data_IF_030284077340
#
_entry.id   IF_030284077340
#
_cell.length_a   1.000
_cell.length_b   1.000
_cell.length_c   1.000
_cell.angle_alpha   90.00
_cell.angle_beta   90.00
_cell.angle_gamma   90.00
#
_symmetry.space_group_name_H-M   'P 1'
#
loop_
_entity.id
_entity.type
_entity.pdbx_description
1 polymer ?
#
# COMPACT_ATOMS: atom_id res chain seq x y z
N UNK A 1 5.71 0.34 17.52
CA UNK A 1 6.69 -0.26 16.97
C UNK A 1 6.66 -1.02 18.62
N UNK A 2 6.57 0.26 19.31
CA UNK A 2 6.63 -0.63 21.41
C UNK A 2 4.83 -0.66 21.56
N UNK A 3 4.33 -0.43 21.13
CA UNK A 3 2.82 -1.07 21.26
C UNK A 3 2.29 0.11 22.76
N UNK A 4 2.80 1.33 22.97
CA UNK A 4 2.62 1.62 24.34
C UNK A 4 1.55 1.75 25.10
N UNK A 5 0.28 1.97 23.65
CA UNK A 5 -1.02 2.31 24.28
C UNK A 5 -1.47 0.80 24.43
N UNK A 6 -1.41 -0.24 24.31
CA UNK A 6 -1.40 -1.30 24.45
C UNK A 6 -1.23 -1.76 26.05
N UNK A 7 0.59 -1.24 25.93
CA UNK A 7 1.02 -1.59 27.53
C UNK A 7 0.24 -0.62 28.64
N UNK A 8 -0.37 0.38 28.11
CA UNK A 8 -1.66 0.94 28.99
C UNK A 8 -2.83 1.20 29.02
N UNK A 9 -3.84 -0.21 28.92
CA UNK A 9 -5.09 -0.20 28.55
C UNK A 9 -5.21 -0.97 29.89
N UNK A 10 -4.48 -1.40 30.73
CA UNK A 10 -5.23 -1.38 32.49
C UNK A 10 -3.96 -0.20 33.26
N UNK A 11 -4.49 -0.66 34.01
CA UNK A 11 -3.95 0.62 35.09
C UNK A 11 -2.78 0.18 35.55
N UNK A 12 -1.24 1.06 35.66
CA UNK A 12 0.17 0.33 35.35
C UNK A 12 0.38 1.85 35.54
N UNK A 13 2.15 1.59 36.51
CA UNK A 13 2.58 2.38 36.26
C UNK A 13 3.63 2.70 35.54
N UNK A 14 4.74 3.81 35.25
CA UNK A 14 5.42 3.73 33.86
C UNK A 14 6.54 2.63 34.09
N UNK A 15 7.46 2.74 35.74
CA UNK A 15 7.99 2.41 35.60
C UNK A 15 8.23 0.43 35.56
N UNK A 16 6.80 0.26 35.51
CA UNK A 16 6.48 -1.05 35.54
C UNK A 16 6.04 -1.18 33.69
N UNK A 17 6.36 -0.37 33.26
CA UNK A 17 5.81 -0.56 31.58
C UNK A 17 7.52 -0.71 30.91
N UNK A 18 7.90 0.04 31.80
CA UNK A 18 9.30 0.77 31.39
C UNK A 18 10.08 -0.49 31.27
N UNK A 19 10.12 -1.55 32.42
CA UNK A 19 10.57 -2.43 32.85
C UNK A 19 10.44 -3.93 31.78
N UNK A 20 9.10 -4.15 31.75
CA UNK A 20 8.10 -4.72 30.77
C UNK A 20 8.72 -4.87 29.27
N UNK A 21 8.82 -3.59 28.71
CA UNK A 21 9.47 -3.71 27.47
C UNK A 21 11.07 -3.31 27.13
N UNK A 22 11.70 -2.95 28.53
CA UNK A 22 13.05 -2.76 28.55
C UNK A 22 13.38 -1.41 27.77
N UNK A 23 12.48 -0.43 28.03
CA UNK A 23 12.66 0.91 27.73
C UNK A 23 13.42 2.08 28.78
N UNK A 24 13.98 2.82 28.27
CA UNK A 24 14.25 4.33 29.14
C UNK A 24 12.63 4.77 30.25
N UNK A 25 12.84 4.37 31.37
CA UNK A 25 11.40 4.90 32.14
C UNK A 25 11.49 6.83 32.05
N UNK A 26 12.63 7.52 31.88
CA UNK A 26 13.00 8.96 31.96
C UNK A 26 12.09 9.53 30.64
N UNK A 27 12.11 8.88 29.12
CA UNK A 27 11.76 9.00 27.73
C UNK A 27 10.06 8.52 28.26
N UNK A 28 10.02 7.70 28.73
CA UNK A 28 8.41 7.05 28.80
C UNK A 28 7.89 7.86 30.04
N UNK A 29 7.96 8.24 30.89
CA UNK A 29 7.64 9.61 31.61
C UNK A 29 6.93 10.69 30.87
N UNK A 30 7.92 11.28 29.94
CA UNK A 30 7.95 12.16 28.80
C UNK A 30 6.66 12.15 28.05
N UNK A 31 6.90 10.55 27.45
CA UNK A 31 5.57 10.00 26.53
C UNK A 31 4.30 10.25 27.14
N UNK A 32 4.36 10.26 28.71
CA UNK A 32 3.18 9.62 29.26
C UNK A 32 2.83 11.20 29.91
N UNK A 33 3.12 11.85 29.82
CA UNK A 33 3.29 13.20 30.38
C UNK A 33 2.53 13.91 28.94
N UNK A 34 2.89 13.80 28.08
CA UNK A 34 2.18 14.40 26.37
C UNK A 34 0.75 13.58 26.01
N UNK A 35 1.06 12.12 26.20
CA UNK A 35 -0.21 11.38 26.37
C UNK A 35 -1.37 12.07 27.45
N UNK A 36 -1.50 12.37 28.52
CA UNK A 36 -2.11 12.78 29.91
C UNK A 36 -2.33 14.28 29.38
N UNK A 37 -1.79 15.55 28.45
CA UNK A 37 -1.79 16.43 28.45
C UNK A 37 -3.03 16.90 27.33
N UNK A 38 -2.84 15.56 26.11
CA UNK A 38 -3.89 15.77 24.78
C UNK A 38 -4.84 14.89 25.29
N UNK A 39 -5.14 14.28 26.28
CA UNK A 39 -6.47 13.56 26.56
C UNK A 39 -6.16 11.97 25.83
N UNK A 40 -5.28 11.87 25.45
CA UNK A 40 -4.53 9.92 24.99
C UNK A 40 -4.86 8.99 26.31
N UNK A 41 -4.23 9.49 27.07
CA UNK A 41 -3.53 8.83 28.69
C UNK A 41 -4.51 9.64 29.79
N UNK A 42 -5.06 8.84 31.00
CA UNK A 42 -5.39 9.54 32.21
C UNK A 42 -4.74 8.96 32.97
N UNK A 43 -3.98 10.35 33.55
CA UNK A 43 -3.64 9.77 35.31
C UNK A 43 -4.81 9.42 36.35
N UNK A 44 -4.01 8.48 36.74
CA UNK A 44 -4.98 7.78 38.07
C UNK A 44 -4.18 7.90 39.57
N UNK A 45 -4.74 7.52 40.41
CA UNK A 45 -4.11 7.49 41.72
C UNK A 45 -2.89 6.61 41.71
N UNK A 46 -2.17 6.82 42.62
CA UNK A 46 -1.10 6.37 42.85
C UNK A 46 0.21 6.47 41.77
N UNK A 47 0.07 7.16 41.12
CA UNK A 47 1.23 7.56 40.15
C UNK A 47 1.04 6.72 39.37
N UNK A 48 -0.09 5.68 38.82
CA UNK A 48 -0.56 5.09 37.54
C UNK A 48 -1.42 5.41 36.29
N UNK A 49 -1.36 5.25 35.20
CA UNK A 49 -1.98 5.40 33.86
C UNK A 49 -3.17 4.44 33.63
N UNK A 50 -3.31 5.14 31.99
CA UNK A 50 -4.38 4.03 31.53
C UNK A 50 -4.74 4.64 30.40
N UNK A 51 -4.67 4.21 29.11
CA UNK A 51 -5.25 4.76 27.51
C UNK A 51 -6.68 5.04 27.89
N UNK A 52 -6.86 6.27 27.54
CA UNK A 52 -8.14 7.09 27.43
C UNK A 52 -9.29 6.65 26.46
N UNK A 53 -10.29 6.00 27.21
CA UNK A 53 -11.54 5.60 26.54
C UNK A 53 -12.21 5.74 25.24
N UNK A 54 -11.76 7.27 24.93
CA UNK A 54 -12.26 8.07 23.93
C UNK A 54 -11.70 8.22 22.68
N UNK A 55 -10.39 7.77 22.89
CA UNK A 55 -9.62 7.51 21.41
C UNK A 55 -9.60 6.02 21.07
N UNK A 56 -10.27 5.56 20.09
CA UNK A 56 -9.47 4.49 19.78
C UNK A 56 -8.23 4.64 18.27
N UNK A 57 -6.81 4.75 18.66
CA UNK A 57 -5.66 5.21 18.49
C UNK A 57 -6.09 4.04 16.86
N UNK A 58 -5.58 4.43 15.27
CA UNK A 58 -5.48 3.15 14.42
C UNK A 58 -4.54 2.70 14.97
N UNK A 59 -4.57 1.16 14.90
CA UNK A 59 -2.94 0.36 15.16
C UNK A 59 -2.57 0.17 13.87
N UNK A 60 -1.12 0.56 13.27
CA UNK A 60 -0.66 0.20 12.23
C UNK A 60 -0.27 -1.51 12.31
N UNK A 61 -0.60 -2.36 12.78
CA UNK A 61 0.04 -3.85 12.68
C UNK A 61 -1.79 -4.55 12.49
N UNK A 62 -3.16 -3.60 12.65
CA UNK A 62 -4.15 -4.39 12.27
C UNK A 62 -4.09 -4.14 10.73
N UNK A 63 -4.63 -4.95 9.59
CA UNK A 63 -4.36 -5.26 8.43
C UNK A 63 -6.18 -4.10 7.88
N UNK A 64 -6.58 -4.06 8.31
CA UNK A 64 -7.63 -2.65 8.03
C UNK A 64 -7.64 -1.04 8.66
N UNK A 65 -6.63 -1.06 9.71
CA UNK A 65 -6.38 -0.01 10.74
C UNK A 65 -5.85 1.11 9.29
N UNK A 66 -6.47 2.68 9.56
CA UNK A 66 -5.97 3.90 9.16
C UNK A 66 -4.41 3.91 9.73
N UNK A 67 -3.96 3.65 10.56
CA UNK A 67 -2.44 3.44 11.03
C UNK A 67 -1.45 3.26 10.39
N UNK A 68 -2.19 2.25 9.23
CA UNK A 68 -1.38 1.87 8.00
C UNK A 68 -0.75 3.58 7.24
N UNK A 69 -1.71 3.81 7.18
CA UNK A 69 -1.56 5.14 6.57
C UNK A 69 -0.51 6.16 6.96
N UNK A 70 -1.24 6.29 8.04
CA UNK A 70 -0.13 6.64 9.49
C UNK A 70 1.17 6.57 9.36
N UNK A 71 1.57 5.31 9.50
CA UNK A 71 2.82 4.96 9.20
C UNK A 71 3.58 5.03 7.99
N UNK A 72 3.14 4.98 7.44
CA UNK A 72 3.77 5.74 5.59
C UNK A 72 4.11 6.71 5.56
N UNK A 73 3.16 7.76 6.18
CA UNK A 73 2.89 9.35 6.30
C UNK A 73 4.70 9.57 6.89
N UNK A 74 4.53 9.06 7.95
CA UNK A 74 5.80 9.31 8.97
C UNK A 74 7.19 8.48 8.27
N UNK A 75 7.11 7.66 7.70
CA UNK A 75 8.41 6.93 7.13
C UNK A 75 8.96 7.22 5.84
N UNK A 76 7.78 7.20 5.04
CA UNK A 76 8.15 8.26 3.97
C UNK A 76 7.97 9.26 3.35
N UNK A 77 6.59 10.02 3.56
CA UNK A 77 6.12 11.14 2.93
C UNK A 77 6.51 12.18 3.67
N UNK A 78 6.54 12.12 5.00
CA UNK A 78 7.17 13.67 5.65
C UNK A 78 8.67 13.76 5.48
N UNK A 79 9.24 12.23 5.55
CA UNK A 79 10.77 12.54 5.76
C UNK A 79 10.89 13.45 4.43
N UNK A 80 10.68 12.67 3.29
CA UNK A 80 10.61 13.25 1.72
C UNK A 80 10.40 14.82 1.34
N UNK A 81 9.43 15.36 1.92
CA UNK A 81 8.77 16.61 2.33
C UNK A 81 9.87 17.32 2.49
N UNK A 82 10.09 17.43 3.90
CA UNK A 82 11.37 17.85 4.68
C UNK A 82 12.60 18.37 3.87
N UNK A 83 12.62 17.20 3.44
CA UNK A 83 14.14 17.42 2.05
C UNK A 83 13.97 18.36 0.84
N UNK A 84 12.65 18.14 0.73
CA UNK A 84 12.17 19.29 -0.96
C UNK A 84 13.06 21.02 -0.63
N UNK A 85 13.44 21.54 0.73
CA UNK A 85 14.10 22.53 0.32
C UNK A 85 15.72 22.37 -0.33
N UNK A 86 16.19 21.42 0.63
CA UNK A 86 17.29 20.87 -0.35
C UNK A 86 18.08 20.27 -1.79
N UNK A 87 16.86 19.50 -2.00
CA UNK A 87 16.10 19.29 -3.60
C UNK A 87 15.82 20.29 -4.59
N UNK A 88 15.11 21.23 -4.39
CA UNK A 88 15.30 22.36 -5.09
C UNK A 88 16.46 23.51 -4.99
N UNK A 89 17.20 23.46 -4.34
CA UNK A 89 18.89 24.19 -4.32
C UNK A 89 19.74 23.39 -4.73
N UNK A 90 19.09 22.04 -4.85
CA UNK A 90 20.61 21.38 -5.23
C UNK A 90 20.26 20.69 -7.06
N UNK A 91 18.76 21.10 -7.27
CA UNK A 91 18.19 20.59 -8.44
C UNK A 91 18.42 18.50 -8.56
N UNK A 92 18.10 18.28 -7.94
CA UNK A 92 18.15 16.48 -7.22
C UNK A 92 17.32 16.11 -6.73
N UNK A 93 16.68 14.74 -7.02
CA UNK A 93 15.77 14.26 -6.78
C UNK A 93 16.16 12.91 -5.72
N UNK A 94 15.95 12.38 -5.11
CA UNK A 94 15.71 11.25 -4.21
C UNK A 94 15.64 9.69 -5.05
N UNK A 95 16.45 8.80 -4.71
CA UNK A 95 15.97 7.47 -5.37
C UNK A 95 15.06 6.75 -4.56
N UNK A 96 13.70 6.10 -5.10
CA UNK A 96 12.70 5.41 -4.40
C UNK A 96 13.50 4.09 -4.37
N UNK A 97 13.49 3.37 -3.28
CA UNK A 97 13.93 1.96 -2.95
C UNK A 97 12.80 1.09 -2.31
N UNK A 98 12.40 0.51 -2.92
CA UNK A 98 11.33 -0.49 -3.30
C UNK A 98 11.52 -1.33 -2.32
N UNK A 99 12.43 -2.10 -2.09
CA UNK A 99 12.96 -2.94 -1.61
C UNK A 99 12.77 -2.53 0.12
N UNK A 100 13.44 -1.53 0.56
CA UNK A 100 13.27 -0.95 1.76
C UNK A 100 11.70 -0.42 2.46
N UNK A 101 11.07 -0.61 1.30
CA UNK A 101 9.65 0.43 1.88
C UNK A 101 8.52 -0.81 1.14
N UNK A 102 9.08 -1.84 0.99
CA UNK A 102 8.08 -3.02 0.85
C UNK A 102 7.27 -3.47 1.67
N UNK A 103 7.42 -3.21 2.93
CA UNK A 103 6.68 -3.76 3.68
C UNK A 103 5.36 -2.57 4.29
N UNK A 104 5.72 -1.63 3.93
CA UNK A 104 4.65 -0.60 4.15
C UNK A 104 4.05 -0.12 2.70
N UNK A 105 4.28 -0.29 2.09
CA UNK A 105 3.33 -0.07 0.20
C UNK A 105 2.57 -1.41 0.69
N UNK A 106 3.39 -2.83 0.88
CA UNK A 106 2.72 -3.43 0.68
C UNK A 106 0.99 -3.19 1.88
N UNK A 107 1.31 -3.22 3.09
CA UNK A 107 0.34 -2.99 4.30
C UNK A 107 -0.90 -1.93 3.83
N UNK A 108 -0.34 -0.85 3.22
CA UNK A 108 -1.35 0.62 2.33
C UNK A 108 -2.21 -0.18 1.48
N UNK A 109 -1.21 -0.72 0.04
CA UNK A 109 -2.34 -1.53 -0.50
C UNK A 109 -3.11 -2.43 0.20
N UNK A 110 -2.86 -2.80 0.64
CA UNK A 110 -4.43 -3.85 1.34
C UNK A 110 -5.54 -3.23 1.90
N UNK A 111 -5.23 -1.77 2.40
CA UNK A 111 -6.63 -1.04 2.16
C UNK A 111 -7.12 -0.46 1.25
N UNK A 112 -6.22 -0.65 -0.17
CA UNK A 112 -6.84 0.09 -1.11
C UNK A 112 -7.81 -1.22 -2.04
N UNK A 113 -7.32 -2.78 -1.31
CA UNK A 113 -7.80 -3.85 -1.82
C UNK A 113 -9.04 -4.17 -1.36
N UNK A 114 -9.54 -3.44 0.13
CA UNK A 114 -10.75 -3.99 0.59
C UNK A 114 -11.83 -2.72 -0.05
N UNK A 115 -11.42 -1.62 -1.18
CA UNK A 115 -12.58 -0.77 -1.57
C UNK A 115 -12.46 -0.85 -2.94
N UNK A 116 -11.04 -1.62 -3.51
CA UNK A 116 -11.53 -2.07 -5.11
C UNK A 116 -11.56 -3.31 -5.42
N UNK A 117 -11.64 -4.66 -4.38
CA UNK A 117 -11.49 -6.07 -4.64
C UNK A 117 -12.79 -5.88 -5.05
N UNK A 118 -14.21 -5.48 -4.55
CA UNK A 118 -15.57 -5.63 -4.46
C UNK A 118 -16.19 -5.03 -5.96
N UNK A 119 -15.53 -4.30 -6.50
CA UNK A 119 -15.39 -3.71 -7.36
C UNK A 119 -14.90 -4.55 -9.11
N UNK A 120 -14.24 -4.88 -8.66
CA UNK A 120 -13.24 -5.66 -9.71
C UNK A 120 -13.86 -7.00 -9.90
N UNK A 121 -14.46 -7.72 -8.09
CA UNK A 121 -14.85 -9.36 -8.31
C UNK A 121 -16.33 -8.41 -9.21
N UNK A 122 -17.01 -7.36 -9.21
CA UNK A 122 -18.25 -7.50 -10.19
C UNK A 122 -18.02 -7.45 -11.99
N UNK A 123 -16.54 -7.65 -12.01
CA UNK A 123 -16.01 -7.57 -13.51
C UNK A 123 -16.20 -9.35 -13.68
N UNK A 124 -15.92 -10.22 -12.76
CA UNK A 124 -15.87 -11.40 -13.28
C UNK A 124 -16.90 -12.36 -13.01
N UNK A 125 -18.40 -11.03 -12.73
CA UNK A 125 -19.32 -12.07 -12.33
C UNK A 125 -19.98 -12.48 -13.78
N UNK A 126 -20.72 -13.84 -13.68
CA UNK A 126 -21.37 -13.94 -15.06
C UNK A 126 -20.76 -14.58 -16.07
N UNK A 127 -19.22 -14.50 -15.80
CA UNK A 127 -18.49 -15.39 -16.88
C UNK A 127 -17.98 -16.83 -16.03
N UNK A 128 -18.21 -17.97 -16.21
CA UNK A 128 -17.49 -19.10 -15.34
C UNK A 128 -15.81 -19.39 -15.82
N UNK A 129 -15.33 -19.01 -16.72
CA UNK A 129 -14.11 -19.39 -16.95
C UNK A 129 -13.22 -17.92 -17.79
N UNK A 130 -12.99 -17.12 -16.76
CA UNK A 130 -11.61 -16.14 -17.48
C UNK A 130 -10.47 -16.19 -17.17
N UNK A 131 -9.71 -15.72 -17.88
CA UNK A 131 -8.18 -15.97 -17.39
C UNK A 131 -7.96 -14.24 -17.22
N UNK A 132 -6.93 -14.21 -16.28
CA UNK A 132 -7.13 -12.81 -15.53
C UNK A 132 -5.86 -13.09 -15.40
N UNK A 133 -4.89 -11.33 -15.64
CA UNK A 133 -3.56 -11.10 -15.45
C UNK A 133 -3.60 -9.82 -14.60
N UNK A 134 -3.14 -10.12 -13.38
CA UNK A 134 -2.76 -9.24 -12.41
C UNK A 134 -1.24 -8.51 -12.82
N UNK A 135 -0.90 -7.07 -13.40
CA UNK A 135 0.45 -6.68 -13.59
C UNK A 135 0.98 -6.36 -12.28
N UNK A 136 2.27 -6.21 -11.69
CA UNK A 136 2.66 -6.06 -10.06
C UNK A 136 1.49 -6.62 -9.46
N UNK A 137 1.82 -7.58 -9.51
CA UNK A 137 0.52 -8.16 -8.29
C UNK A 137 1.01 -8.44 -6.83
N UNK A 138 2.46 -7.62 -6.98
CA UNK A 138 2.35 -7.82 -5.23
C UNK A 138 2.75 -9.09 -4.64
N UNK A 139 2.75 -8.83 -3.20
CA UNK A 139 2.01 -10.39 -3.06
C UNK A 139 1.78 -11.07 -2.85
N UNK A 140 0.60 -10.97 -3.78
CA UNK A 140 -0.48 -11.51 -4.22
C UNK A 140 -2.06 -11.45 -3.76
N UNK A 141 -2.10 -10.22 -3.44
CA UNK A 141 -3.21 -9.89 -2.03
C UNK A 141 -4.57 -10.33 -3.11
N UNK A 142 -4.30 -9.67 -4.38
CA UNK A 142 -5.87 -9.31 -5.06
C UNK A 142 -6.16 -11.13 -5.86
N UNK A 143 -5.11 -11.37 -6.23
CA UNK A 143 -5.03 -12.71 -7.01
C UNK A 143 -5.86 -13.89 -6.12
N UNK A 144 -5.13 -13.95 -4.97
CA UNK A 144 -5.68 -14.73 -4.21
C UNK A 144 -7.32 -14.96 -3.17
N UNK A 145 -7.72 -13.29 -2.99
CA UNK A 145 -9.11 -13.39 -3.02
C UNK A 145 -10.17 -13.29 -3.67
N UNK A 146 -9.40 -13.08 -5.26
CA UNK A 146 -10.66 -13.40 -6.64
C UNK A 146 -10.20 -15.09 -6.83
N UNK A 147 -9.37 -15.42 -6.66
CA UNK A 147 -9.09 -16.84 -7.39
C UNK A 147 -9.97 -17.87 -6.07
N UNK A 148 -9.86 -17.50 -4.93
CA UNK A 148 -10.92 -18.35 -4.03
C UNK A 148 -12.26 -18.03 -4.43
N UNK A 149 -12.42 -16.62 -4.46
CA UNK A 149 -13.96 -16.99 -5.10
C UNK A 149 -14.70 -17.27 -6.56
N UNK A 150 -13.91 -17.36 -7.64
CA UNK A 150 -13.83 -17.48 -8.39
C UNK A 150 -12.93 -18.84 -9.34
N UNK A 151 -13.19 -19.81 -8.50
CA UNK A 151 -12.79 -21.30 -8.97
C UNK A 151 -11.93 -21.68 -10.02
N UNK A 152 -13.23 -21.23 -10.99
CA UNK A 152 -13.30 -21.61 -12.42
C UNK A 152 -12.57 -21.14 -13.43
N UNK A 153 -12.17 -19.54 -12.73
CA UNK A 153 -11.12 -18.89 -13.19
C UNK A 153 -9.70 -19.01 -13.09
N UNK A 154 -8.87 -18.83 -14.48
CA UNK A 154 -7.40 -18.73 -14.14
C UNK A 154 -6.81 -17.58 -13.88
N UNK A 155 -6.20 -17.39 -13.05
CA UNK A 155 -5.11 -16.16 -12.62
C UNK A 155 -3.78 -16.40 -12.49
N UNK A 156 -3.12 -15.22 -13.79
CA UNK A 156 -1.84 -15.54 -13.63
C UNK A 156 -1.75 -13.69 -12.90
N UNK A 157 -0.04 -13.90 -12.60
CA UNK A 157 0.24 -12.49 -11.94
C UNK A 157 1.82 -12.40 -11.65
N UNK A 158 2.42 -11.24 -12.50
CA UNK A 158 3.81 -10.44 -13.07
C UNK A 158 3.69 -10.15 -11.63
N UNK A 159 5.50 -10.12 -11.11
CA UNK A 159 5.69 -9.00 -10.81
C UNK A 159 7.43 -8.85 -10.63
N UNK A 160 8.23 -8.34 -10.56
CA UNK A 160 9.43 -7.66 -10.81
C UNK A 160 10.21 -8.19 -10.27
N UNK A 161 9.86 -7.71 -8.45
CA UNK A 161 10.73 -8.35 -7.33
C UNK A 161 10.99 -9.86 -6.92
N UNK A 162 12.18 -10.14 -7.44
CA UNK A 162 12.26 -11.62 -7.07
C UNK A 162 11.62 -12.30 -5.66
N UNK A 163 11.42 -11.11 -4.74
CA UNK A 163 11.15 -11.47 -2.91
C UNK A 163 10.34 -11.53 -3.12
N UNK A 164 9.59 -10.42 -3.51
CA UNK A 164 7.66 -10.12 -3.98
C UNK A 164 7.00 -11.31 -4.51
N UNK A 165 7.68 -11.71 -5.55
CA UNK A 165 7.15 -12.69 -6.46
C UNK A 165 7.15 -13.72 -5.18
N UNK A 166 8.49 -14.55 -5.15
CA UNK A 166 7.98 -15.59 -3.84
C UNK A 166 7.53 -15.66 -2.67
N UNK A 167 7.17 -14.38 -2.12
CA UNK A 167 5.89 -14.19 -1.30
C UNK A 167 4.53 -14.28 -1.52
N UNK A 168 3.72 -14.07 -3.12
CA UNK A 168 2.77 -14.03 -3.65
C UNK A 168 2.55 -16.02 -4.04
N UNK A 169 3.85 -16.18 -4.10
CA UNK A 169 3.93 -18.05 -4.56
C UNK A 169 3.53 -18.61 -3.21
N UNK A 170 4.02 -18.43 -2.66
CA UNK A 170 3.59 -19.03 -0.84
C UNK A 170 2.43 -18.69 -0.46
N UNK A 171 1.76 -17.29 -1.00
CA UNK A 171 0.60 -16.96 -0.52
C UNK A 171 -0.91 -18.13 -1.17
N UNK A 172 0.03 -18.10 -2.19
CA UNK A 172 -1.36 -18.63 -3.52
C UNK A 172 -1.16 -19.89 -3.66
N UNK A 173 0.14 -20.67 -2.89
CA UNK A 173 0.19 -22.22 -3.23
C UNK A 173 -0.63 -23.53 -2.98
N UNK A 174 -1.73 -23.01 -2.53
CA UNK A 174 -2.59 -23.97 -2.27
C UNK A 174 -3.77 -23.82 -2.90
N UNK A 175 -3.52 -22.68 -4.52
CA UNK A 175 -4.71 -22.38 -5.20
C UNK A 175 -3.98 -23.17 -6.33
N UNK A 176 -4.73 -23.85 -7.26
CA UNK A 176 -4.57 -24.57 -8.62
C UNK A 176 -4.53 -23.72 -9.61
N UNK A 177 -5.60 -22.84 -9.63
CA UNK A 177 -6.05 -21.79 -10.79
C UNK A 177 -5.07 -20.81 -10.49
N UNK A 178 -3.88 -20.84 -10.06
CA UNK A 178 -3.28 -19.23 -9.66
C UNK A 178 -1.68 -19.61 -9.90
N UNK A 179 -1.15 -19.26 -10.85
CA UNK A 179 0.24 -18.76 -11.05
C UNK A 179 1.08 -17.58 -11.10
N UNK A 180 2.07 -17.72 -10.35
CA UNK A 180 2.95 -16.28 -10.13
C UNK A 180 4.12 -16.83 -10.96
N UNK A 181 4.72 -15.54 -11.91
CA UNK A 181 5.87 -15.14 -12.18
C UNK A 181 6.72 -14.30 -11.80
N UNK A 182 7.63 -14.10 -12.06
CA UNK A 182 8.87 -13.04 -11.78
C UNK A 182 9.15 -12.87 -12.96
N UNK A 183 8.48 -11.34 -13.36
CA UNK A 183 9.04 -10.65 -14.80
C UNK A 183 8.29 -9.45 -14.44
N UNK A 184 9.55 -8.40 -15.41
CA UNK A 184 9.36 -7.26 -15.71
C UNK A 184 8.17 -7.20 -16.92
N UNK A 185 7.45 -5.60 -16.60
CA UNK A 185 6.02 -6.04 -17.23
C UNK A 185 6.50 -5.74 -18.79
N UNK A 186 8.25 -5.01 -19.22
CA UNK A 186 8.27 -4.82 -20.58
C UNK A 186 8.94 -5.83 -21.36
N UNK A 187 8.93 -7.00 -20.62
CA UNK A 187 9.81 -8.19 -20.55
C UNK A 187 8.83 -9.46 -20.97
N UNK A 188 7.77 -9.43 -20.21
CA UNK A 188 6.40 -10.27 -20.19
C UNK A 188 5.85 -10.62 -21.82
N UNK A 189 5.95 -12.25 -22.47
CA UNK A 189 4.93 -12.33 -23.49
C UNK A 189 3.81 -13.26 -23.44
N UNK A 190 2.65 -12.92 -23.02
CA UNK A 190 1.61 -13.38 -23.22
C UNK A 190 1.46 -14.62 -23.49
N UNK A 191 1.10 -15.96 -23.32
CA UNK A 191 0.80 -17.27 -24.41
C UNK A 191 -0.70 -17.01 -24.86
N UNK A 192 -1.52 -16.73 -24.03
CA UNK A 192 -2.81 -16.13 -24.48
C UNK A 192 -2.96 -14.92 -24.66
N UNK A 193 -4.39 -14.62 -24.93
CA UNK A 193 -5.44 -13.39 -24.14
C UNK A 193 -6.15 -13.30 -23.08
N UNK A 194 -5.83 -12.25 -22.47
CA UNK A 194 -6.99 -11.88 -20.80
C UNK A 194 -8.05 -11.74 -21.45
N UNK A 195 -9.34 -12.35 -20.63
CA UNK A 195 -10.41 -11.49 -20.34
C UNK A 195 -10.48 -10.25 -19.25
N UNK A 196 -9.56 -9.98 -18.28
CA UNK A 196 -9.17 -9.16 -17.69
C UNK A 196 -8.03 -8.80 -17.55
N UNK A 197 -7.19 -7.31 -17.21
CA UNK A 197 -6.26 -7.09 -17.05
C UNK A 197 -5.76 -6.14 -15.48
N UNK A 198 -5.52 -6.47 -14.46
CA UNK A 198 -5.43 -5.82 -13.77
C UNK A 198 -4.31 -5.03 -13.30
N UNK A 199 -4.76 -3.65 -13.07
CA UNK A 199 -3.46 -2.52 -13.22
C UNK A 199 -3.39 -1.80 -12.16
N UNK A 200 -2.88 -2.54 -11.02
CA UNK A 200 -3.48 -1.81 -9.46
C UNK A 200 -2.21 -1.36 -9.12
N UNK A 201 -2.29 0.16 -8.83
CA UNK A 201 -1.29 1.09 -7.82
C UNK A 201 0.41 1.02 -8.85
N UNK A 202 -0.10 0.96 -9.99
CA UNK A 202 1.78 0.45 -10.79
C UNK A 202 1.56 2.02 -11.31
N UNK A 203 0.92 2.54 -12.31
CA UNK A 203 1.13 3.70 -13.20
C UNK A 203 1.69 4.97 -12.72
N UNK A 204 2.39 4.94 -11.72
CA UNK A 204 3.79 6.26 -10.93
C UNK A 204 4.69 5.40 -11.17
N UNK A 205 4.74 4.19 -11.23
CA UNK A 205 6.32 3.18 -11.52
C UNK A 205 6.22 3.75 -13.18
N UNK A 206 5.37 3.66 -13.65
CA UNK A 206 5.71 4.13 -15.73
C UNK A 206 5.70 5.91 -15.75
N UNK A 207 6.57 5.84 -16.64
CA UNK A 207 6.71 7.59 -17.40
C UNK A 207 5.76 7.96 -18.13
N UNK A 208 5.17 9.08 -17.91
CA UNK A 208 4.32 9.76 -18.63
C UNK A 208 3.94 9.23 -20.33
N UNK A 209 5.71 9.37 -20.60
CA UNK A 209 5.85 9.24 -22.38
C UNK A 209 5.76 7.46 -22.53
N UNK A 210 5.36 6.91 -21.87
CA UNK A 210 5.96 5.38 -21.88
C UNK A 210 4.33 4.76 -21.36
N UNK A 211 3.32 5.53 -20.98
CA UNK A 211 1.76 5.28 -20.38
C UNK A 211 1.42 4.84 -21.96
N UNK A 212 0.94 5.50 -22.82
CA UNK A 212 0.52 5.49 -23.85
C UNK A 212 0.87 4.00 -24.90
N UNK A 213 2.37 3.50 -25.01
CA UNK A 213 2.73 2.47 -25.63
C UNK A 213 2.37 1.59 -24.21
N UNK A 214 2.12 1.37 -23.17
CA UNK A 214 1.89 0.51 -22.20
C UNK A 214 0.60 0.28 -22.37
N UNK A 215 -0.47 1.13 -22.76
CA UNK A 215 -1.55 0.91 -22.68
C UNK A 215 -2.30 0.20 -24.53
N UNK A 216 -1.61 0.29 -25.32
CA UNK A 216 -1.31 -0.05 -26.51
C UNK A 216 -1.12 -1.67 -26.44
N UNK A 217 -0.03 -2.19 -25.71
CA UNK A 217 0.91 -3.18 -25.72
C UNK A 217 -0.28 -4.26 -24.79
N UNK A 218 -1.49 -3.54 -23.47
CA UNK A 218 -1.89 -3.86 -23.19
C UNK A 218 -3.32 -4.28 -23.44
N UNK A 219 -3.75 -3.52 -24.70
CA UNK A 219 -4.97 -3.75 -25.50
C UNK A 219 -4.59 -5.07 -26.32
N UNK A 220 -2.86 -4.87 -26.70
CA UNK A 220 -3.17 -6.27 -27.24
C UNK A 220 -3.06 -7.66 -26.96
N UNK A 221 -2.79 -7.49 -25.37
CA UNK A 221 -3.12 -8.99 -24.18
C UNK A 221 -4.28 -9.03 -24.29
N UNK A 222 -5.51 -8.21 -24.32
CA UNK A 222 -6.79 -8.64 -23.79
C UNK A 222 -7.89 -9.17 -25.11
N UNK A 223 -8.49 -10.13 -24.90
CA UNK A 223 -9.76 -10.73 -25.79
C UNK A 223 -10.37 -9.87 -26.21
N UNK A 224 -11.05 -9.81 -27.16
CA UNK A 224 -12.37 -9.00 -27.94
C UNK A 224 -12.36 -8.32 -27.05
N UNK A 225 -13.63 -8.84 -26.10
CA UNK A 225 -14.47 -8.20 -24.98
C UNK A 225 -13.66 -8.41 -23.79
N UNK A 226 -12.24 -7.90 -23.79
CA UNK A 226 -11.39 -8.24 -22.44
C UNK A 226 -11.52 -6.58 -21.96
N UNK A 227 -11.53 -6.64 -20.36
CA UNK A 227 -11.25 -5.33 -19.77
C UNK A 227 -9.84 -5.25 -19.18
N UNK A 228 -9.63 -3.56 -19.32
CA UNK A 228 -8.41 -3.62 -18.47
C UNK A 228 -9.03 -2.94 -17.55
N UNK A 229 -8.49 -3.18 -15.90
CA UNK A 229 -9.00 -2.57 -14.34
C UNK A 229 -7.74 -2.16 -14.13
N UNK A 230 -7.84 -0.65 -13.66
CA UNK A 230 -7.27 0.10 -13.36
C UNK A 230 -7.19 1.03 -12.21
N UNK A 231 -6.65 0.57 -10.80
CA UNK A 231 -6.81 1.38 -9.69
C UNK A 231 -5.41 2.01 -9.51
N UNK A 232 -5.74 3.67 -9.62
CA UNK A 232 -4.65 4.56 -8.95
C UNK A 232 -5.45 5.63 -8.44
N UNK A 233 -4.47 6.64 -7.65
CA UNK A 233 -4.80 7.89 -7.41
C UNK A 233 -5.02 8.68 -8.69
N UNK A 234 -5.53 9.84 -8.77
CA UNK A 234 -5.87 10.55 -10.23
C UNK A 234 -5.86 12.36 -9.46
N UNK A 235 -5.19 12.65 -10.63
CA UNK A 235 -4.43 13.73 -10.06
C UNK A 235 -5.55 14.92 -10.51
N UNK A 236 -6.00 15.58 -10.17
CA UNK A 236 -6.74 16.98 -10.37
C UNK A 236 -6.30 17.94 -11.01
N UNK A 237 -5.35 17.89 -11.06
CA UNK A 237 -4.60 18.96 -12.09
C UNK A 237 -4.44 20.29 -10.64
N UNK A 238 -4.93 21.26 -11.35
CA UNK A 238 -4.46 22.86 -10.40
C UNK A 238 -5.84 22.55 -9.23
N UNK A 239 -6.54 21.38 -9.68
CA UNK A 239 -8.49 20.94 -8.82
C UNK A 239 -8.30 20.94 -7.69
N UNK A 240 -6.73 19.72 -7.56
CA UNK A 240 -6.42 18.57 -6.71
C UNK A 240 -6.68 18.88 -5.42
N UNK A 241 -7.45 17.98 -4.50
CA UNK A 241 -7.48 18.10 -3.32
C UNK A 241 -6.51 18.24 -2.53
N UNK A 242 -6.22 18.58 -1.27
CA UNK A 242 -4.96 19.20 -0.89
C UNK A 242 -4.08 18.02 -0.49
N UNK A 243 -4.74 16.84 -0.12
CA UNK A 243 -4.65 15.60 0.08
C UNK A 243 -3.28 14.75 -0.95
N UNK A 244 -4.04 14.86 -2.43
CA UNK A 244 -4.17 14.55 -3.57
C UNK A 244 -2.46 15.11 -4.51
N UNK A 245 -2.61 16.60 -3.85
CA UNK A 245 -1.97 17.37 -4.38
C UNK A 245 -0.17 17.05 -3.37
N UNK A 246 -0.69 16.43 -2.12
CA UNK A 246 0.50 16.61 -1.43
C UNK A 246 1.01 15.33 -1.35
N UNK A 247 0.18 13.94 -2.20
CA UNK A 247 0.76 12.46 -2.18
C UNK A 247 1.28 13.14 -3.56
N UNK A 248 0.87 13.65 -4.56
CA UNK A 248 1.30 13.84 -5.79
C UNK A 248 2.82 14.56 -5.69
N UNK A 249 3.09 15.34 -4.90
CA UNK A 249 4.31 15.96 -4.83
C UNK A 249 5.62 14.77 -4.03
N UNK A 250 4.98 13.88 -2.89
CA UNK A 250 5.69 13.08 -2.86
C UNK A 250 6.45 11.93 -3.90
N UNK A 251 5.39 11.43 -4.92
CA UNK A 251 6.15 10.69 -6.09
C UNK A 251 7.07 11.85 -6.74
N UNK A 252 6.93 13.33 -6.73
CA UNK A 252 7.78 14.17 -7.43
C UNK A 252 9.22 14.25 -7.06
N UNK A 253 9.44 13.46 -5.66
CA UNK A 253 10.80 14.11 -4.24
C UNK A 253 11.28 13.02 -5.09
N UNK A 254 11.00 11.92 -5.85
CA UNK A 254 11.60 10.36 -6.52
C UNK A 254 11.98 10.59 -7.97
N UNK A 255 13.24 10.66 -8.41
CA UNK A 255 13.90 10.52 -9.65
C UNK A 255 13.29 8.95 -10.62
N UNK A 256 12.33 8.22 -9.75
CA UNK A 256 12.16 6.73 -10.29
C UNK A 256 10.59 6.45 -10.04
N UNK A 257 10.00 7.84 -9.66
CA UNK A 257 8.31 7.69 -9.34
C UNK A 257 8.02 8.82 -10.23
N UNK A 258 6.78 8.56 -11.02
CA UNK A 258 6.49 10.04 -11.87
C UNK A 258 4.86 10.35 -11.34
N UNK A 259 4.49 11.44 -11.95
CA UNK A 259 3.10 11.91 -11.60
C UNK A 259 2.18 10.88 -11.56
N UNK A 260 0.61 11.40 -10.69
CA UNK A 260 -0.01 10.72 -10.80
C UNK A 260 -0.58 11.28 -12.08
N UNK A 261 -1.29 10.42 -12.99
CA UNK A 261 -2.40 10.64 -14.10
C UNK A 261 -3.32 11.28 -13.57
N UNK A 262 -3.94 12.37 -14.50
CA UNK A 262 -5.02 12.77 -14.75
C UNK A 262 -5.92 11.94 -15.78
N UNK A 263 -7.36 12.44 -15.50
CA UNK A 263 -8.52 11.28 -15.80
C UNK A 263 -8.30 11.45 -17.31
N UNK A 264 -8.04 12.16 -18.29
CA UNK A 264 -8.03 12.33 -19.11
C UNK A 264 -6.68 11.07 -20.17
N UNK A 265 -5.38 11.18 -19.35
CA UNK A 265 -4.53 10.24 -19.60
C UNK A 265 -4.52 8.76 -19.14
N UNK A 266 -5.45 8.53 -18.90
CA UNK A 266 -6.40 7.01 -18.66
C UNK A 266 -7.40 6.68 -19.40
#
# INVERSE_FOLDING_TARGET
ELDLFKAFERRVKVAEVADACQIDEILLNQWTSVGVSIGHLKSMSRQRYKTGSMWKLPRPKEESSSGVILKEMMELHIPSLLAYPDMMRNKTRNHFDSEKHADTVAQTSRLLEVIALPKIAKLLKGNDKQLVLDIGCGEGGYIKRLAERFPESQFEGIEVSDSVAKTAEKLTASLENVSIEQSDLWDYEPQQKYDLILMNNIIHYISPEKRQELFDRLSEWLSEDGVLSVVTPISGGQDSPPFVAAFNSFFHSFENLHPLPQKEQL
#
